data_IF_672979616641
#
_entry.id   IF_672979616641
#
_cell.length_a   1.000
_cell.length_b   1.000
_cell.length_c   1.000
_cell.angle_alpha   90.00
_cell.angle_beta   90.00
_cell.angle_gamma   90.00
#
_symmetry.space_group_name_H-M   'P 1'
#
loop_
_entity.id
_entity.type
_entity.pdbx_description
1 polymer ?
#
# COMPACT_ATOMS: atom_id res chain seq x y z
N UNK A 1 16.19 13.31 -9.02
CA UNK A 1 15.28 12.24 -8.85
C UNK A 1 14.33 12.12 -7.48
N UNK A 2 13.17 11.18 -7.36
CA UNK A 2 12.37 11.07 -6.68
C UNK A 2 12.19 10.14 -5.63
N UNK A 3 12.24 9.97 -4.35
CA UNK A 3 12.01 8.44 -3.66
C UNK A 3 10.66 9.10 -3.08
N UNK A 4 10.14 7.36 -3.06
CA UNK A 4 9.09 6.97 -2.30
C UNK A 4 9.05 5.39 -1.54
N UNK A 5 8.61 5.79 -0.58
CA UNK A 5 8.43 4.85 0.28
C UNK A 5 7.03 4.19 0.75
N UNK A 6 6.62 2.95 0.04
CA UNK A 6 5.36 2.54 -0.31
C UNK A 6 5.24 1.60 1.07
N UNK A 7 3.93 1.89 1.38
CA UNK A 7 3.42 1.07 3.12
C UNK A 7 3.39 -0.36 2.70
N UNK A 8 2.76 -1.31 1.29
CA UNK A 8 3.12 -2.64 1.45
C UNK A 8 2.65 -2.71 0.43
N UNK A 9 3.26 -4.25 -0.43
CA UNK A 9 3.38 -4.66 -1.68
C UNK A 9 2.48 -4.33 -2.80
N UNK A 10 1.25 -4.33 -2.14
CA UNK A 10 0.57 -4.16 -2.85
C UNK A 10 0.33 -2.46 -4.00
N UNK A 11 0.04 -1.50 -2.84
CA UNK A 11 0.85 -0.22 -3.45
C UNK A 11 1.80 0.04 -3.73
N UNK A 12 2.79 -0.78 -3.72
CA UNK A 12 3.98 -0.92 -4.60
C UNK A 12 3.80 -1.57 -5.89
N UNK A 13 3.28 -2.16 -6.14
CA UNK A 13 2.92 -2.79 -7.34
C UNK A 13 1.68 -1.57 -8.12
N UNK A 14 1.23 -1.48 -7.82
CA UNK A 14 0.34 -0.21 -8.18
C UNK A 14 1.13 0.73 -8.71
N UNK A 15 1.88 1.49 -7.62
CA UNK A 15 2.89 2.80 -8.21
C UNK A 15 3.45 2.25 -8.69
N UNK A 16 4.14 1.41 -9.27
CA UNK A 16 5.07 0.94 -10.28
C UNK A 16 4.15 0.64 -11.25
N UNK A 17 2.96 0.30 -11.58
CA UNK A 17 2.49 0.18 -12.52
C UNK A 17 1.82 1.31 -13.24
N UNK A 18 1.25 2.53 -12.16
CA UNK A 18 1.24 3.78 -12.35
C UNK A 18 2.67 4.71 -13.19
N UNK A 19 3.83 4.56 -12.58
CA UNK A 19 5.38 4.83 -13.27
C UNK A 19 5.37 4.60 -14.52
N UNK A 20 5.12 3.28 -15.05
CA UNK A 20 5.46 2.69 -16.28
C UNK A 20 3.85 3.15 -17.21
N UNK A 21 2.69 3.25 -16.71
CA UNK A 21 1.81 4.14 -18.06
C UNK A 21 2.50 5.45 -18.36
N UNK A 22 2.99 6.28 -17.37
CA UNK A 22 3.77 7.39 -17.53
C UNK A 22 5.23 7.17 -18.30
N UNK A 23 5.54 6.10 -18.85
CA UNK A 23 6.86 5.73 -19.29
C UNK A 23 7.94 6.37 -18.57
N UNK A 24 7.88 5.95 -17.33
CA UNK A 24 8.81 6.46 -16.21
C UNK A 24 9.07 4.76 -15.75
N UNK A 25 10.69 4.87 -16.00
CA UNK A 25 11.45 3.95 -15.16
C UNK A 25 12.01 3.60 -13.97
N UNK A 26 10.88 2.82 -12.55
CA UNK A 26 11.18 2.73 -11.46
C UNK A 26 12.19 1.95 -11.33
N UNK A 27 13.28 2.41 -10.43
CA UNK A 27 14.16 1.83 -9.92
C UNK A 27 14.55 1.77 -8.76
N UNK A 28 15.80 1.41 -8.07
CA UNK A 28 16.28 1.17 -6.88
C UNK A 28 17.33 1.20 -6.73
N UNK A 29 18.37 1.63 -5.97
CA UNK A 29 19.71 1.42 -5.51
C UNK A 29 19.96 0.59 -4.44
N UNK A 30 21.28 -0.56 -5.18
CA UNK A 30 21.92 -0.78 -3.81
C UNK A 30 21.68 -0.87 -2.43
N UNK A 31 20.67 -1.75 -1.94
CA UNK A 31 20.80 -1.57 -0.14
C UNK A 31 20.09 -0.88 0.52
N UNK A 32 18.85 -0.09 -0.54
CA UNK A 32 17.50 0.34 -0.16
C UNK A 32 16.29 -0.78 -0.15
N UNK A 33 15.84 -0.86 1.01
CA UNK A 33 14.62 -1.75 1.03
C UNK A 33 13.76 -1.96 -0.04
N UNK A 34 12.66 -3.00 0.17
CA UNK A 34 12.38 -3.50 -0.59
C UNK A 34 10.75 -2.68 -1.01
N UNK A 35 10.47 -1.79 -0.10
CA UNK A 35 9.05 -0.99 -0.31
C UNK A 35 9.66 0.54 -0.98
N UNK A 36 11.35 0.99 -1.43
CA UNK A 36 11.58 1.98 -1.54
C UNK A 36 11.62 2.14 -3.17
N UNK A 37 11.11 2.99 -3.45
CA UNK A 37 11.06 3.24 -5.17
C UNK A 37 11.89 4.83 -5.40
N UNK A 38 12.62 4.31 -6.39
CA UNK A 38 13.15 5.93 -7.36
C UNK A 38 12.97 6.07 -8.58
N UNK A 39 12.26 7.33 -8.82
CA UNK A 39 11.64 7.54 -10.25
C UNK A 39 12.38 8.85 -10.27
N UNK A 40 13.24 8.94 -12.00
CA UNK A 40 13.43 9.78 -12.59
C UNK A 40 12.31 11.28 -13.11
N UNK A 41 12.00 11.68 -12.54
CA UNK A 41 10.65 12.54 -12.78
C UNK A 41 10.83 14.14 -12.40
N UNK A 42 10.27 15.48 -12.86
CA UNK A 42 10.01 16.86 -12.42
C UNK A 42 9.24 16.57 -11.33
N UNK A 43 9.62 17.66 -9.99
CA UNK A 43 8.66 17.93 -9.06
C UNK A 43 7.27 17.76 -9.17
N UNK A 44 7.14 18.95 -10.31
CA UNK A 44 5.64 19.59 -10.75
C UNK A 44 5.06 18.47 -11.26
N UNK A 45 5.70 17.25 -11.92
CA UNK A 45 4.87 16.17 -12.01
C UNK A 45 4.72 15.05 -11.45
N UNK A 46 5.53 15.08 -10.51
CA UNK A 46 5.03 14.12 -9.22
C UNK A 46 3.55 14.37 -8.26
N UNK A 47 3.71 15.87 -8.17
CA UNK A 47 2.93 16.36 -7.18
C UNK A 47 1.82 17.03 -7.76
N UNK A 48 1.52 17.11 -8.87
CA UNK A 48 -0.01 17.31 -9.72
C UNK A 48 -0.16 16.41 -10.47
N UNK A 49 0.32 15.18 -10.71
CA UNK A 49 -0.05 14.42 -11.69
C UNK A 49 -0.20 12.70 -11.18
N UNK A 50 1.05 12.56 -10.45
CA UNK A 50 1.92 11.36 -10.41
C UNK A 50 1.07 10.94 -8.83
N UNK A 51 1.29 11.64 -8.11
CA UNK A 51 0.83 11.28 -6.46
C UNK A 51 -0.56 11.72 -6.63
N UNK A 52 -1.79 12.24 -7.19
CA UNK A 52 -3.01 12.94 -6.91
C UNK A 52 -3.63 11.39 -7.35
N UNK A 53 -3.10 10.93 -8.61
CA UNK A 53 -3.63 9.77 -9.09
C UNK A 53 -3.45 8.79 -8.33
N UNK A 54 -2.04 8.29 -7.74
CA UNK A 54 -1.86 7.10 -7.46
C UNK A 54 -2.77 6.88 -5.64
N UNK A 55 -3.22 8.03 -5.00
CA UNK A 55 -4.03 8.44 -4.11
C UNK A 55 -5.37 8.20 -4.28
N UNK A 56 -5.82 8.54 -5.43
CA UNK A 56 -7.35 8.46 -5.98
C UNK A 56 -7.25 6.61 -6.35
N UNK A 57 -6.15 6.29 -6.85
CA UNK A 57 -6.26 4.33 -7.05
C UNK A 57 -6.05 3.39 -5.82
N UNK A 58 -5.26 4.13 -5.26
CA UNK A 58 -4.57 3.35 -3.85
C UNK A 58 -5.89 3.22 -3.13
N UNK A 59 -6.69 4.07 -2.98
CA UNK A 59 -8.13 4.35 -1.91
C UNK A 59 -8.79 3.28 -2.58
N UNK A 60 -9.11 3.16 -3.98
CA UNK A 60 -9.96 2.13 -4.75
C UNK A 60 -9.26 0.66 -4.42
N UNK A 61 -8.00 0.58 -4.85
CA UNK A 61 -7.28 -0.81 -4.20
C UNK A 61 -7.75 -1.19 -3.06
N UNK A 62 -7.20 -0.86 -2.17
CA UNK A 62 -7.67 -0.86 -0.21
C UNK A 62 -8.95 -1.45 0.14
N UNK A 63 -10.00 -0.53 -0.59
CA UNK A 63 -11.34 -0.77 -0.35
C UNK A 63 -11.30 -2.31 -1.11
N UNK A 64 -10.99 -2.99 -2.47
CA UNK A 64 -11.23 -3.41 -2.87
C UNK A 64 -10.48 -4.96 -2.20
N UNK A 65 -9.29 -4.64 -1.85
CA UNK A 65 -8.78 -5.92 -0.90
C UNK A 65 -9.29 -5.66 0.29
N UNK A 66 -9.50 -5.03 1.02
CA UNK A 66 -10.40 -5.08 2.02
C UNK A 66 -11.85 -6.21 2.40
N UNK A 67 -12.86 -5.86 0.56
CA UNK A 67 -14.23 -6.36 0.59
C UNK A 67 -13.77 -7.71 0.13
N UNK A 68 -13.01 -8.38 -0.17
CA UNK A 68 -12.27 -9.47 -0.58
C UNK A 68 -11.99 -10.45 0.46
N UNK A 69 -10.78 -9.57 1.42
CA UNK A 69 -10.68 -10.32 2.40
C UNK A 69 -11.47 -10.63 3.01
N UNK A 70 -12.32 -10.14 3.32
CA UNK A 70 -13.88 -10.44 3.97
C UNK A 70 -15.01 -11.29 3.59
N UNK A 71 -14.55 -11.27 2.09
CA UNK A 71 -15.82 -11.74 1.69
C UNK A 71 -15.22 -13.48 1.77
N UNK A 72 -13.77 -14.02 1.37
CA UNK A 72 -13.23 -14.79 1.62
C UNK A 72 -13.26 -15.54 3.10
N UNK A 73 -13.07 -14.91 3.96
CA UNK A 73 -12.71 -15.16 5.60
C UNK A 73 -14.75 -15.87 6.12
N UNK A 74 -15.80 -14.59 5.54
CA UNK A 74 -16.79 -15.02 5.60
C UNK A 74 -17.59 -16.50 4.86
N UNK A 75 -17.01 -16.34 3.52
CA UNK A 75 -17.35 -17.42 3.02
C UNK A 75 -17.26 -18.90 2.81
N UNK A 76 -15.87 -18.89 3.17
CA UNK A 76 -14.36 -20.16 2.92
C UNK A 76 -14.31 -20.65 4.46
N UNK A 77 -13.92 -19.55 5.57
CA UNK A 77 -13.33 -19.83 6.60
C UNK A 77 -14.43 -19.79 7.62
N UNK A 78 -14.99 -18.72 8.33
CA UNK A 78 -16.05 -18.86 9.29
C UNK A 78 -16.56 -17.46 9.02
N UNK A 79 -17.56 -17.15 9.79
CA UNK A 79 -18.83 -16.06 9.35
C UNK A 79 -18.45 -15.09 10.17
N UNK A 80 -17.79 -15.18 11.47
CA UNK A 80 -17.17 -14.01 12.28
C UNK A 80 -15.86 -13.46 11.91
N UNK A 81 -15.95 -12.00 11.20
CA UNK A 81 -14.49 -11.52 10.94
C UNK A 81 -14.12 -10.00 11.48
N UNK A 82 -14.68 -10.24 12.81
CA UNK A 82 -14.61 -8.98 13.76
C UNK A 82 -13.25 -8.87 13.92
N UNK A 83 -12.72 -7.97 14.57
CA UNK A 83 -11.35 -7.73 15.18
C UNK A 83 -11.25 -8.35 16.45
N UNK A 84 -10.32 -8.34 17.22
CA UNK A 84 -9.92 -9.06 18.69
C UNK A 84 -10.66 -8.02 19.87
N UNK A 85 -10.93 -8.97 20.82
CA UNK A 85 -11.42 -7.79 21.70
C UNK A 85 -10.21 -7.55 21.93
N UNK A 86 -10.54 -6.41 22.84
CA UNK A 86 -9.73 -5.27 23.63
C UNK A 86 -9.89 -5.67 24.90
N UNK A 87 -8.73 -6.61 26.15
CA UNK A 87 -8.74 -6.81 27.35
C UNK A 87 -7.50 -6.11 27.86
N UNK A 88 -7.73 -5.52 29.21
CA UNK A 88 -6.67 -4.92 29.79
C UNK A 88 -5.98 -6.00 30.69
N UNK A 89 -4.59 -5.47 30.36
CA UNK A 89 -3.25 -6.12 30.55
C UNK A 89 -3.46 -6.69 31.82
N UNK A 90 -2.79 -7.70 32.08
CA UNK A 90 -3.19 -8.63 33.66
C UNK A 90 -2.28 -8.04 34.33
N UNK A 91 -3.05 -7.56 35.76
CA UNK A 91 -2.02 -6.67 36.51
C UNK A 91 -0.92 -7.65 36.82
N UNK A 92 0.38 -7.46 37.39
CA UNK A 92 1.13 -7.99 38.13
C UNK A 92 0.54 -8.43 39.59
N UNK A 93 0.38 -9.88 39.46
CA UNK A 93 0.62 -10.71 40.59
C UNK A 93 1.14 -9.82 41.75
N UNK A 94 0.58 -9.36 43.04
CA UNK A 94 1.43 -8.56 43.98
C UNK A 94 1.63 -9.77 44.77
#
# INVERSE_FOLDING_TARGET
EQQFSLPDQWSRHLFLALCRRYGLRPFRYRRQRRNTVMVRASRGFVDRVLLPEFTELEGALQVYLHEVTLRVIREEIYDDASDAQEVPDALPSN
#
